data_IF_845269519237
#
_entry.id   IF_845269519237
#
_cell.length_a   1.000
_cell.length_b   1.000
_cell.length_c   1.000
_cell.angle_alpha   90.00
_cell.angle_beta   90.00
_cell.angle_gamma   90.00
#
_symmetry.space_group_name_H-M   'P 1'
#
loop_
_entity.id
_entity.type
_entity.pdbx_description
1 polymer ?
#
# COMPACT_ATOMS: atom_id res chain seq x y z
N UNK A 1 50.27 11.31 -12.35
CA UNK A 1 49.68 9.85 -11.51
C UNK A 1 48.53 10.44 -10.75
N UNK A 2 47.37 10.32 -11.20
CA UNK A 2 46.34 10.90 -10.47
C UNK A 2 45.82 9.55 -9.62
N UNK A 3 45.85 9.61 -8.70
CA UNK A 3 45.56 8.68 -7.10
C UNK A 3 43.71 8.70 -7.46
N UNK A 4 43.22 7.23 -7.43
CA UNK A 4 41.76 7.05 -7.92
C UNK A 4 41.47 7.16 -6.31
N UNK A 5 40.29 7.41 -6.05
CA UNK A 5 39.74 7.47 -4.70
C UNK A 5 39.53 6.73 -4.20
N UNK A 6 39.24 5.77 -2.97
CA UNK A 6 39.25 4.59 -2.16
C UNK A 6 37.61 4.60 -2.23
N UNK A 7 37.52 3.63 -2.56
CA UNK A 7 35.80 3.11 -2.68
C UNK A 7 35.35 3.07 -1.35
N UNK A 8 34.25 4.12 -1.61
CA UNK A 8 33.52 4.77 0.10
C UNK A 8 32.83 3.06 0.35
N UNK A 9 33.77 2.71 1.57
CA UNK A 9 33.22 1.35 2.33
C UNK A 9 32.50 2.08 3.61
N UNK A 10 31.17 1.49 3.26
CA UNK A 10 30.00 1.83 4.26
C UNK A 10 30.37 1.10 6.00
N UNK A 11 30.37 1.40 6.91
CA UNK A 11 30.96 1.09 8.11
C UNK A 11 29.97 -0.47 8.17
N UNK A 12 30.56 -1.40 8.71
CA UNK A 12 29.75 -2.43 8.82
C UNK A 12 28.46 -1.99 9.98
N UNK A 13 27.50 -2.46 9.63
CA UNK A 13 26.34 -1.68 10.35
C UNK A 13 26.33 -2.79 11.44
N UNK A 14 26.86 -2.59 12.85
CA UNK A 14 26.46 -3.60 14.03
C UNK A 14 25.49 -4.49 14.09
N UNK A 15 25.47 -5.93 14.67
CA UNK A 15 24.55 -6.98 14.81
C UNK A 15 23.47 -6.37 15.50
N UNK A 16 22.26 -5.17 14.32
CA UNK A 16 20.93 -4.89 15.77
C UNK A 16 20.11 -5.80 15.52
N UNK A 17 19.95 -6.25 17.26
CA UNK A 17 18.78 -6.81 17.41
C UNK A 17 17.37 -6.35 16.10
N UNK A 18 16.55 -7.73 16.01
CA UNK A 18 15.55 -7.24 14.93
C UNK A 18 14.39 -6.15 15.17
N UNK A 19 14.12 -5.10 14.71
CA UNK A 19 13.31 -4.13 14.88
C UNK A 19 11.94 -4.46 15.31
N UNK A 20 11.69 -4.23 16.73
CA UNK A 20 10.35 -4.57 17.39
C UNK A 20 9.10 -3.52 16.38
N UNK A 21 8.63 -4.46 15.46
CA UNK A 21 7.81 -3.65 14.74
C UNK A 21 6.13 -2.86 15.21
N UNK A 22 5.81 -3.95 16.43
CA UNK A 22 4.98 -3.54 17.09
C UNK A 22 5.16 -1.74 17.63
N UNK A 23 6.48 -2.06 18.23
CA UNK A 23 6.67 -0.58 18.98
C UNK A 23 6.91 0.39 17.96
N UNK A 24 7.42 0.24 16.47
CA UNK A 24 7.61 1.26 15.53
C UNK A 24 5.80 1.31 15.05
N UNK A 25 4.71 0.48 15.42
CA UNK A 25 3.50 1.13 14.90
C UNK A 25 2.35 0.90 15.93
N UNK A 26 3.10 1.37 17.07
CA UNK A 26 1.56 1.83 18.16
C UNK A 26 0.27 1.49 18.17
N UNK A 27 0.32 2.32 16.63
CA UNK A 27 -0.77 2.83 16.72
C UNK A 27 -1.93 2.21 16.01
N UNK A 28 -1.42 1.09 15.32
CA UNK A 28 -1.95 -0.07 14.25
C UNK A 28 -2.33 -1.11 15.22
N UNK A 29 -3.45 -1.49 15.15
CA UNK A 29 -4.30 -2.82 16.44
C UNK A 29 -3.90 -3.84 15.63
N UNK A 30 -3.54 -4.67 17.55
CA UNK A 30 -2.61 -6.01 16.92
C UNK A 30 -3.00 -6.86 16.12
N UNK A 31 -4.38 -7.12 16.01
CA UNK A 31 -5.24 -8.04 14.94
C UNK A 31 -4.60 -7.77 13.95
N UNK A 32 -5.01 -6.19 13.34
CA UNK A 32 -4.61 -5.65 12.30
C UNK A 32 -3.28 -6.23 12.04
N UNK A 33 -2.14 -6.02 12.61
CA UNK A 33 -0.51 -6.03 12.69
C UNK A 33 -0.75 -7.50 12.17
N UNK A 34 -0.67 -8.50 13.06
CA UNK A 34 -0.95 -9.92 13.10
C UNK A 34 -1.22 -10.21 11.39
N UNK A 35 -2.77 -9.79 11.01
CA UNK A 35 -2.93 -9.98 9.45
C UNK A 35 -2.37 -9.85 8.73
N UNK A 36 -1.57 -8.88 8.94
CA UNK A 36 -0.36 -8.15 7.68
C UNK A 36 0.47 -9.09 7.76
N UNK A 37 0.96 -9.73 8.98
CA UNK A 37 2.11 -10.36 8.63
C UNK A 37 2.03 -11.41 8.53
N UNK A 38 1.11 -12.24 8.73
CA UNK A 38 0.29 -13.55 8.30
C UNK A 38 -0.08 -13.69 6.65
N UNK A 39 -0.22 -12.25 6.27
CA UNK A 39 -0.81 -12.21 4.65
C UNK A 39 -2.17 -12.59 4.72
N UNK A 40 -3.45 -12.15 5.83
CA UNK A 40 -4.43 -12.83 5.42
C UNK A 40 -5.28 -11.52 5.53
N UNK A 41 -4.47 -9.74 5.50
CA UNK A 41 -5.46 -8.68 5.76
C UNK A 41 -6.19 -7.91 4.61
N UNK A 42 -7.33 -8.22 4.33
CA UNK A 42 -8.39 -8.08 2.71
C UNK A 42 -7.67 -6.71 3.07
N UNK A 43 -7.59 -6.40 1.26
CA UNK A 43 -7.57 -5.12 0.90
C UNK A 43 -8.17 -3.90 0.54
N UNK A 44 -9.32 -4.61 1.02
CA UNK A 44 -10.34 -3.58 1.54
C UNK A 44 -10.58 -2.66 2.73
N UNK A 45 -9.77 -3.50 3.77
CA UNK A 45 -9.09 -3.34 4.89
C UNK A 45 -7.99 -2.07 5.56
N UNK A 46 -7.58 -2.00 4.13
CA UNK A 46 -5.93 -1.51 4.17
C UNK A 46 -6.64 0.04 4.67
N UNK A 47 -7.69 0.43 4.38
CA UNK A 47 -7.98 2.13 5.28
C UNK A 47 -7.47 2.09 6.67
N UNK A 48 -7.56 0.61 7.44
CA UNK A 48 -7.26 0.73 9.33
C UNK A 48 -5.53 1.56 9.21
N UNK A 49 -5.28 1.58 8.16
CA UNK A 49 -3.29 2.11 8.43
C UNK A 49 -3.27 3.50 7.95
N UNK A 50 -4.16 4.38 7.43
CA UNK A 50 -4.43 5.41 7.18
C UNK A 50 -4.26 6.40 8.89
N UNK A 51 -3.12 6.68 8.94
CA UNK A 51 -2.75 7.68 9.86
C UNK A 51 -3.26 8.73 9.42
N UNK A 52 -3.63 9.71 8.87
CA UNK A 52 -4.93 10.54 8.77
C UNK A 52 -6.33 10.41 9.33
N UNK A 53 -6.82 9.21 8.71
CA UNK A 53 -8.09 9.07 9.23
C UNK A 53 -8.13 9.06 10.53
N UNK A 54 -7.02 8.12 11.20
CA UNK A 54 -6.82 8.07 12.61
C UNK A 54 -6.84 9.28 13.10
N UNK A 55 -6.28 10.23 12.65
CA UNK A 55 -5.85 11.63 13.49
C UNK A 55 -7.31 12.22 13.53
N UNK A 56 -8.23 12.18 12.22
CA UNK A 56 -9.41 12.93 11.87
C UNK A 56 -10.53 12.18 12.46
N UNK A 57 -10.58 10.74 12.92
CA UNK A 57 -11.22 10.07 13.55
C UNK A 57 -10.95 10.67 15.18
N UNK A 58 -9.76 10.77 15.88
CA UNK A 58 -9.26 11.43 16.94
C UNK A 58 -10.15 12.82 17.32
N UNK A 59 -9.91 13.56 16.05
CA UNK A 59 -10.60 14.61 16.46
C UNK A 59 -11.67 14.47 16.30
N UNK A 60 -12.84 13.84 15.66
CA UNK A 60 -13.98 13.61 15.38
C UNK A 60 -14.54 12.87 17.12
N UNK A 61 -13.66 12.05 17.72
CA UNK A 61 -14.05 11.46 18.87
C UNK A 61 -14.21 12.80 20.01
N UNK A 62 -12.79 13.70 19.99
CA UNK A 62 -13.06 15.17 20.60
C UNK A 62 -14.79 15.72 20.89
N UNK A 63 -15.07 16.07 19.40
CA UNK A 63 -16.51 16.68 19.27
C UNK A 63 -17.46 16.03 19.15
N UNK A 64 -17.33 14.75 19.23
CA UNK A 64 -18.63 13.86 19.43
C UNK A 64 -19.16 14.00 21.18
N UNK A 65 -18.23 14.29 22.09
CA UNK A 65 -18.39 14.01 23.76
C UNK A 65 -20.00 15.21 23.65
N UNK A 66 -20.11 15.75 23.17
CA UNK A 66 -21.41 16.93 22.80
C UNK A 66 -22.51 16.37 22.13
N UNK A 67 -22.16 15.53 21.27
CA UNK A 67 -23.66 15.13 20.23
C UNK A 67 -23.76 13.53 20.12
N UNK A 68 -25.26 13.18 20.00
CA UNK A 68 -25.91 12.17 19.85
C UNK A 68 -24.95 11.08 18.95
N UNK A 69 -24.84 9.76 18.99
CA UNK A 69 -23.67 8.61 18.42
C UNK A 69 -24.67 8.24 17.54
N UNK A 70 -25.01 8.22 16.28
CA UNK A 70 -26.03 7.66 15.27
C UNK A 70 -24.95 6.31 14.93
N UNK A 71 -25.57 5.49 14.88
CA UNK A 71 -25.02 3.91 14.21
C UNK A 71 -24.81 4.40 12.65
N UNK A 72 -23.15 4.14 12.49
CA UNK A 72 -23.33 4.63 10.70
C UNK A 72 -23.12 3.16 10.16
N UNK A 73 -23.56 3.19 9.02
CA UNK A 73 -23.18 1.84 8.04
C UNK A 73 -21.87 1.84 7.99
N UNK A 74 -21.48 0.47 7.61
CA UNK A 74 -19.99 0.14 7.03
C UNK A 74 -20.02 0.80 5.90
N UNK A 75 -18.87 1.46 5.50
CA UNK A 75 -18.78 2.77 4.42
C UNK A 75 -18.37 1.46 3.12
N UNK A 76 -19.10 1.34 2.19
CA UNK A 76 -18.62 1.21 0.67
C UNK A 76 -17.18 1.12 0.47
N UNK A 77 -16.57 0.15 -0.22
CA UNK A 77 -14.86 0.27 -0.56
C UNK A 77 -14.42 1.63 -1.43
N UNK A 78 -15.38 2.40 -2.24
CA UNK A 78 -15.59 3.38 -2.88
C UNK A 78 -15.61 4.86 -2.02
N UNK A 79 -16.19 4.94 -0.78
CA UNK A 79 -16.52 5.73 0.19
C UNK A 79 -15.32 6.33 0.88
N UNK A 80 -14.80 4.70 0.92
CA UNK A 80 -13.34 4.82 2.22
C UNK A 80 -12.21 5.33 0.90
N UNK A 81 -11.77 4.52 -0.26
CA UNK A 81 -11.07 4.86 -1.15
C UNK A 81 -11.38 5.60 -2.43
N UNK A 82 -11.60 7.10 -2.11
CA UNK A 82 -12.31 8.20 -2.94
C UNK A 82 -10.78 8.17 -4.09
N UNK A 83 -9.82 8.16 -3.59
CA UNK A 83 -8.84 8.37 -4.51
C UNK A 83 -7.87 7.91 -4.65
N UNK A 84 -6.49 8.06 -5.66
CA UNK A 84 -5.29 7.37 -5.00
C UNK A 84 -4.68 7.41 -4.44
N UNK A 85 -4.61 8.94 -3.41
CA UNK A 85 -4.12 9.66 -2.04
C UNK A 85 -4.69 8.47 -0.80
N UNK A 86 -5.87 8.05 -0.99
CA UNK A 86 -6.92 7.30 0.13
C UNK A 86 -6.19 6.09 0.32
N UNK A 87 -5.77 5.15 -1.04
CA UNK A 87 -5.21 3.98 -1.49
C UNK A 87 -4.07 4.26 -0.93
N UNK A 88 -2.97 4.70 -1.54
CA UNK A 88 -1.65 4.61 -1.76
C UNK A 88 -0.90 5.08 -0.27
N UNK A 89 -1.89 5.95 0.72
CA UNK A 89 -1.40 6.14 2.17
C UNK A 89 -1.27 4.80 2.99
N UNK A 90 -2.81 4.36 3.27
CA UNK A 90 -2.09 2.91 3.89
C UNK A 90 -1.93 1.62 3.33
N UNK A 91 -1.40 1.81 1.94
CA UNK A 91 -0.37 1.03 0.95
C UNK A 91 1.04 1.01 1.34
N UNK A 92 1.34 2.09 1.39
CA UNK A 92 2.89 2.58 1.65
C UNK A 92 3.00 2.12 3.22
N UNK A 93 1.91 1.89 4.32
CA UNK A 93 1.93 1.66 5.76
C UNK A 93 2.67 -0.21 5.32
N UNK A 94 1.46 -0.03 4.86
CA UNK A 94 1.70 -1.91 4.53
C UNK A 94 2.75 -2.65 3.86
N UNK A 95 3.55 -1.66 2.85
CA UNK A 95 4.78 -2.37 2.64
C UNK A 95 6.01 -1.49 3.20
N UNK A 96 5.69 -0.76 4.19
CA UNK A 96 7.23 -0.40 5.02
C UNK A 96 6.77 -1.69 6.62
N UNK A 97 5.81 -2.41 7.04
CA UNK A 97 5.35 -3.41 7.94
C UNK A 97 6.18 -4.60 7.31
N UNK A 98 5.92 -4.64 5.87
CA UNK A 98 6.38 -6.02 5.26
C UNK A 98 7.35 -5.85 5.07
N UNK A 99 8.50 -4.63 4.80
CA UNK A 99 9.89 -4.80 4.38
C UNK A 99 10.62 -4.81 5.27
N UNK A 100 10.16 -3.83 6.50
CA UNK A 100 10.84 -4.54 7.94
C UNK A 100 10.73 -5.63 8.71
N UNK A 101 9.57 -6.34 8.77
CA UNK A 101 9.43 -7.76 8.57
C UNK A 101 10.67 -8.81 7.86
N UNK A 102 9.91 -8.88 6.50
CA UNK A 102 10.56 -9.47 5.22
C UNK A 102 12.27 -9.65 5.41
N UNK A 103 12.59 -8.45 5.55
CA UNK A 103 14.40 -7.95 6.01
C UNK A 103 14.87 -8.73 6.83
N UNK A 104 13.70 -8.99 8.06
CA UNK A 104 14.53 -9.15 9.28
C UNK A 104 14.09 -11.01 9.14
N UNK A 105 13.57 -11.34 8.44
CA UNK A 105 13.42 -12.75 8.18
C UNK A 105 13.96 -13.37 6.75
N UNK A 106 15.22 -12.51 6.51
CA UNK A 106 15.98 -13.47 5.85
C UNK A 106 15.58 -13.13 3.76
N UNK A 107 14.34 -12.19 4.09
CA UNK A 107 13.99 -11.72 2.36
C UNK A 107 15.04 -10.50 1.70
N UNK A 108 15.35 -11.00 0.06
CA UNK A 108 16.26 -9.74 0.19
C UNK A 108 16.17 -8.65 -0.01
N UNK A 109 17.35 -7.67 0.35
CA UNK A 109 17.51 -6.35 0.00
C UNK A 109 16.70 -5.03 -0.56
N UNK A 110 16.55 -6.23 -1.94
CA UNK A 110 15.68 -5.65 -3.20
C UNK A 110 14.32 -5.65 -2.95
N UNK A 111 13.76 -6.40 -1.53
CA UNK A 111 12.23 -6.55 -1.43
C UNK A 111 11.39 -4.81 -1.87
N UNK A 112 12.09 -4.22 -1.31
CA UNK A 112 11.55 -3.06 -1.58
C UNK A 112 11.18 -2.54 -2.47
N UNK A 113 11.80 -2.80 -3.91
CA UNK A 113 11.63 -2.62 -5.14
C UNK A 113 10.11 -3.14 -5.72
N UNK A 114 9.98 -4.39 -5.27
CA UNK A 114 9.11 -5.11 -5.73
C UNK A 114 7.65 -4.03 -5.47
N UNK A 115 7.32 -3.63 -4.43
CA UNK A 115 6.32 -3.01 -4.24
C UNK A 115 6.71 -1.41 -4.60
N UNK A 116 7.52 -1.23 -4.61
CA UNK A 116 8.03 0.41 -5.61
C UNK A 116 7.33 0.56 -6.78
N UNK A 117 7.80 -0.29 -7.54
CA UNK A 117 6.87 -1.03 -8.98
C UNK A 117 5.37 -2.10 -9.10
N UNK A 118 5.06 -1.83 -7.67
CA UNK A 118 3.73 -1.81 -7.85
C UNK A 118 2.96 -0.06 -7.72
N UNK A 119 3.69 0.08 -7.06
CA UNK A 119 2.83 1.66 -6.59
C UNK A 119 3.21 2.60 -7.49
N UNK A 120 4.16 2.66 -8.62
CA UNK A 120 4.07 2.81 -9.86
C UNK A 120 3.30 2.69 -11.42
N UNK A 121 2.62 1.74 -10.66
CA UNK A 121 1.99 1.03 -11.92
C UNK A 121 0.46 1.18 -11.42
N UNK A 122 0.14 1.21 -10.24
CA UNK A 122 -1.21 2.36 -9.78
C UNK A 122 -1.31 3.26 -10.20
N UNK A 123 0.15 3.92 -10.19
CA UNK A 123 0.02 5.59 -10.37
C UNK A 123 -0.37 5.63 -12.02
N UNK A 124 0.22 4.49 -12.86
CA UNK A 124 -0.29 4.77 -14.03
C UNK A 124 -1.49 4.26 -14.32
N UNK A 125 -1.80 3.55 -13.67
CA UNK A 125 -3.38 3.02 -14.49
C UNK A 125 -3.97 3.72 -13.66
N UNK A 126 -4.48 4.50 -12.56
CA UNK A 126 -5.13 5.82 -12.24
C UNK A 126 -5.03 6.85 -13.08
N UNK A 127 -4.20 7.11 -14.10
CA UNK A 127 -3.83 8.17 -14.81
C UNK A 127 -5.15 7.73 -15.89
N UNK A 128 -4.97 6.32 -16.70
CA UNK A 128 -5.39 5.83 -17.61
C UNK A 128 -6.57 5.16 -17.03
N UNK A 129 -6.97 4.97 -16.71
CA UNK A 129 -8.37 4.28 -16.03
C UNK A 129 -9.35 4.69 -15.45
N UNK A 130 -10.64 4.69 -15.46
CA UNK A 130 -11.83 4.61 -14.56
C UNK A 130 -11.09 4.39 -12.92
N UNK A 131 -11.58 5.13 -12.36
CA UNK A 131 -10.62 4.79 -10.36
C UNK A 131 -11.62 3.85 -10.11
N UNK A 132 -12.67 3.67 -10.36
CA UNK A 132 -13.50 2.26 -9.71
C UNK A 132 -13.13 0.93 -10.35
N UNK A 133 -12.52 0.74 -11.72
CA UNK A 133 -12.03 -0.41 -12.71
C UNK A 133 -10.52 -0.51 -11.82
N UNK A 134 -10.07 0.82 -11.39
CA UNK A 134 -8.50 0.69 -10.60
C UNK A 134 -8.59 0.50 -9.53
N UNK A 135 -9.44 0.56 -8.50
CA UNK A 135 -9.80 -0.57 -7.42
C UNK A 135 -9.95 -1.70 -7.35
N UNK A 136 -11.14 -1.79 -8.49
CA UNK A 136 -11.03 -3.51 -8.59
C UNK A 136 -10.05 -4.13 -8.34
N UNK A 137 -9.35 -4.05 -9.83
CA UNK A 137 -8.02 -4.18 -10.04
C UNK A 137 -6.95 -4.29 -8.57
N UNK A 138 -7.01 -3.66 -8.33
CA UNK A 138 -6.21 -3.25 -7.03
C UNK A 138 -6.70 -4.39 -5.63
N UNK A 139 -7.64 -4.61 -5.55
CA UNK A 139 -8.53 -5.74 -4.64
C UNK A 139 -8.01 -7.44 -5.18
N UNK A 140 -8.58 -7.10 -6.79
CA UNK A 140 -7.95 -9.02 -6.99
C UNK A 140 -6.56 -8.71 -7.25
N UNK A 141 -5.99 -7.99 -7.48
CA UNK A 141 -4.50 -7.95 -7.78
C UNK A 141 -3.71 -8.52 -6.45
N UNK A 142 -4.16 -7.67 -5.42
CA UNK A 142 -3.57 -7.74 -3.46
C UNK A 142 -3.64 -9.21 -3.15
N UNK A 143 -5.13 -9.16 -3.28
CA UNK A 143 -5.40 -11.02 -2.88
C UNK A 143 -4.91 -11.93 -3.27
N UNK A 144 -4.14 -11.97 -5.02
CA UNK A 144 -3.52 -13.08 -5.48
C UNK A 144 -1.78 -12.33 -4.79
N UNK A 145 -2.14 -11.51 -4.49
CA UNK A 145 0.08 -10.94 -4.04
C UNK A 145 0.05 -12.06 -2.41
N UNK A 146 -1.07 -11.86 -1.69
CA UNK A 146 -1.15 -12.51 -0.28
C UNK A 146 -1.16 -13.56 -0.24
N UNK A 147 -1.48 -14.23 -0.87
CA UNK A 147 -1.48 -16.00 -1.39
C UNK A 147 0.00 -16.46 -1.59
N UNK A 148 0.55 -15.44 -2.85
CA UNK A 148 2.22 -15.41 -3.27
C UNK A 148 3.09 -15.44 -1.84
N UNK A 149 2.59 -14.25 -1.20
CA UNK A 149 3.28 -13.82 -0.27
C UNK A 149 3.20 -15.12 1.19
N UNK A 150 2.64 -15.59 1.89
CA UNK A 150 2.02 -16.67 2.60
C UNK A 150 2.91 -18.01 2.28
N UNK A 151 3.70 -18.02 0.74
CA UNK A 151 4.53 -19.04 0.48
C UNK A 151 5.92 -18.29 0.15
N UNK A 152 6.13 -17.24 1.00
CA UNK A 152 7.52 -16.18 1.13
C UNK A 152 7.49 -15.87 -0.39
N UNK A 153 6.72 -16.08 -1.40
CA UNK A 153 7.13 -15.48 -3.07
C UNK A 153 6.52 -13.68 -2.70
N UNK A 154 7.39 -12.75 -2.91
CA UNK A 154 7.07 -11.29 -2.79
C UNK A 154 7.52 -10.90 -4.70
N UNK A 155 7.94 -11.21 -5.48
CA UNK A 155 8.36 -11.55 -6.84
C UNK A 155 6.98 -11.08 -7.41
N UNK A 156 5.64 -11.52 -7.19
CA UNK A 156 3.98 -10.96 -7.98
C UNK A 156 4.33 -9.37 -8.11
N UNK A 157 4.42 -8.51 -6.82
CA UNK A 157 3.84 -7.28 -6.76
C UNK A 157 5.03 -6.36 -8.09
N UNK A 158 5.85 -7.24 -8.44
CA UNK A 158 6.34 -5.86 -9.63
C UNK A 158 6.18 -6.54 -11.06
N UNK A 159 5.30 -7.61 -10.95
CA UNK A 159 4.48 -8.28 -12.78
C UNK A 159 3.47 -7.53 -12.07
N UNK A 160 3.13 -7.18 -13.96
CA UNK A 160 1.86 -6.63 -14.26
C UNK A 160 0.77 -8.20 -13.97
N UNK A 161 -0.13 -7.85 -14.19
CA UNK A 161 -1.30 -9.20 -14.17
C UNK A 161 -1.95 -9.04 -15.27
N UNK A 162 -1.54 -9.22 -16.54
CA UNK A 162 -2.62 -8.90 -17.84
C UNK A 162 -3.46 -9.30 -17.91
N UNK A 163 -3.77 -10.64 -16.97
CA UNK A 163 -5.38 -11.43 -17.06
C UNK A 163 -6.07 -10.00 -16.33
N UNK A 164 -5.83 -9.90 -15.22
CA UNK A 164 -6.71 -8.71 -14.34
C UNK A 164 -6.93 -7.72 -15.30
N UNK A 165 -5.83 -6.91 -15.74
CA UNK A 165 -6.19 -5.60 -16.84
C UNK A 165 -6.65 -6.26 -17.73
N UNK A 166 -6.85 -6.52 -18.19
CA UNK A 166 -7.96 -7.40 -19.65
C UNK A 166 -9.19 -7.70 -18.74
N UNK A 167 -9.26 -7.90 -17.86
CA UNK A 167 -10.91 -8.43 -17.45
C UNK A 167 -11.31 -7.45 -16.61
N UNK A 168 -10.75 -6.48 -15.91
CA UNK A 168 -11.33 -5.11 -15.30
C UNK A 168 -10.40 -3.90 -15.75
N UNK A 169 -9.65 -4.02 -16.21
CA UNK A 169 -9.09 -2.09 -16.96
C UNK A 169 -9.80 -2.05 -18.51
N UNK A 170 -9.26 -3.06 -19.09
CA UNK A 170 -9.15 -2.58 -20.47
C UNK A 170 -10.43 -1.81 -21.02
N UNK A 171 -11.94 -2.27 -21.11
CA UNK A 171 -12.89 -1.45 -20.88
C UNK A 171 -13.27 -0.38 -20.27
N UNK A 172 -13.10 0.07 -19.46
CA UNK A 172 -12.65 1.41 -19.01
C UNK A 172 -12.01 2.18 -18.77
N UNK A 173 -10.95 2.51 -20.40
CA UNK A 173 -10.17 3.39 -19.93
C UNK A 173 -10.69 5.03 -20.38
N UNK A 174 -10.09 6.10 -19.65
CA UNK A 174 -10.33 7.01 -19.44
C UNK A 174 -10.22 7.32 -21.39
N UNK A 175 -11.11 8.37 -21.76
CA UNK A 175 -11.38 9.20 -23.20
C UNK A 175 -10.10 9.92 -23.23
N UNK A 176 -9.13 10.03 -24.26
CA UNK A 176 -8.65 11.20 -23.98
C UNK A 176 -8.90 12.88 -23.98
N UNK A 177 -8.01 13.50 -23.02
CA UNK A 177 -7.79 14.24 -22.52
C UNK A 177 -7.98 15.48 -23.96
N UNK A 178 -9.52 15.58 -24.86
CA UNK A 178 -9.35 16.78 -25.82
C UNK A 178 -8.99 18.10 -25.19
N UNK A 179 -7.81 18.48 -25.36
CA UNK A 179 -7.05 19.77 -25.22
C UNK A 179 -8.05 20.71 -26.35
N UNK A 180 -9.29 21.40 -26.41
CA UNK A 180 -9.17 22.31 -27.10
C UNK A 180 -8.59 23.61 -27.00
N UNK A 181 -7.30 23.76 -27.61
CA UNK A 181 -6.67 25.13 -27.89
C UNK A 181 -7.84 25.88 -28.59
N UNK A 182 -7.91 26.89 -27.64
CA UNK A 182 -8.59 27.98 -27.96
C UNK A 182 -7.46 28.91 -28.66
N UNK A 183 -8.59 29.14 -29.99
CA UNK A 183 -7.72 30.00 -31.07
C UNK A 183 -8.06 30.80 -30.70
#
# INVERSE_FOLDING_TARGET
MYDAPSPFTYPPTPAQEPPNISAIYQHIDEDTLNAILNHELPAAELYKLDTRRILEAQWHLIDLEDSTVSFRCVPSALEIYQNLDSLLVPLNTYFSILCIHGLSNGQPVTLPCHFFRYSSHLIKIAAQYEWQAVLLYHFAFFARRCCEMSQGNYAGWEKIDVDLMEELLVQHRKPPEVTLSVI
#
